data_IF_316644946393
#
_entry.id   IF_316644946393
#
_cell.length_a   1.000
_cell.length_b   1.000
_cell.length_c   1.000
_cell.angle_alpha   90.00
_cell.angle_beta   90.00
_cell.angle_gamma   90.00
#
_symmetry.space_group_name_H-M   'P 1'
#
loop_
_entity.id
_entity.type
_entity.pdbx_description
1 polymer ?
#
# COMPACT_ATOMS: atom_id res chain seq x y z
N UNK A 1 -19.18 -6.51 -5.79
CA UNK A 1 -19.83 -5.72 -6.56
C UNK A 1 -18.80 -5.62 -8.06
N UNK A 2 -19.69 -5.33 -9.16
CA UNK A 2 -18.83 -5.38 -10.45
C UNK A 2 -18.62 -3.70 -10.65
N UNK A 3 -17.44 -3.73 -11.20
CA UNK A 3 -16.92 -2.10 -11.29
C UNK A 3 -17.55 -2.07 -12.40
N UNK A 4 -18.03 -0.33 -12.11
CA UNK A 4 -18.77 0.06 -13.67
C UNK A 4 -17.92 0.98 -14.89
N UNK A 5 -18.53 1.32 -15.59
CA UNK A 5 -17.83 2.14 -16.78
C UNK A 5 -16.80 3.05 -16.53
N UNK A 6 -16.99 3.61 -15.26
CA UNK A 6 -16.02 5.13 -14.96
C UNK A 6 -15.12 4.77 -14.03
N UNK A 7 -14.63 3.46 -13.80
CA UNK A 7 -13.14 3.59 -13.16
C UNK A 7 -11.92 4.20 -13.54
N UNK A 8 -11.81 5.49 -13.85
CA UNK A 8 -10.71 5.92 -14.63
C UNK A 8 -9.49 6.08 -13.73
N UNK A 9 -10.02 5.57 -12.72
CA UNK A 9 -8.67 6.03 -11.58
C UNK A 9 -7.77 4.28 -11.61
N UNK A 10 -8.51 3.30 -12.41
CA UNK A 10 -7.46 2.56 -12.62
C UNK A 10 -6.30 2.77 -13.63
N UNK A 11 -6.76 3.35 -14.24
CA UNK A 11 -5.98 4.13 -15.67
C UNK A 11 -4.47 4.40 -14.94
N UNK A 12 -4.54 5.01 -14.14
CA UNK A 12 -3.66 5.60 -13.44
C UNK A 12 -2.95 4.79 -12.30
N UNK A 13 -1.74 5.31 -11.96
CA UNK A 13 -0.97 5.01 -10.73
C UNK A 13 -1.39 4.76 -9.56
N UNK A 14 -2.08 3.55 -8.80
CA UNK A 14 -0.82 2.49 -8.53
C UNK A 14 -1.34 1.29 -9.55
N UNK A 15 -2.94 1.62 -10.13
CA UNK A 15 -3.15 0.48 -10.93
C UNK A 15 -3.00 0.27 -12.23
N UNK A 16 -3.00 1.39 -12.87
CA UNK A 16 -2.50 1.25 -14.13
C UNK A 16 -1.50 2.64 -14.20
N UNK A 17 -1.46 2.54 -15.93
CA UNK A 17 0.06 3.47 -16.06
C UNK A 17 -0.76 4.10 -17.31
N UNK A 18 -1.05 5.22 -17.19
CA UNK A 18 -1.58 6.28 -17.98
C UNK A 18 -0.30 6.61 -18.94
N UNK A 19 -0.30 7.18 -20.33
CA UNK A 19 0.10 7.35 -21.65
C UNK A 19 1.05 8.59 -20.69
N UNK A 20 0.80 9.13 -19.72
CA UNK A 20 1.53 10.57 -18.79
C UNK A 20 2.69 9.94 -18.35
N UNK A 21 2.60 8.82 -17.47
CA UNK A 21 2.99 8.26 -16.40
C UNK A 21 4.78 7.28 -16.77
N UNK A 22 5.06 7.64 -18.46
CA UNK A 22 6.34 6.82 -18.90
C UNK A 22 6.50 5.43 -18.37
N UNK A 23 7.41 4.88 -18.57
CA UNK A 23 7.56 3.13 -17.97
C UNK A 23 7.89 3.24 -16.74
N UNK A 24 7.18 2.15 -15.65
CA UNK A 24 7.69 1.48 -14.65
C UNK A 24 9.56 1.00 -14.74
N UNK A 25 9.72 2.29 -13.42
CA UNK A 25 11.24 1.93 -13.41
C UNK A 25 11.63 1.11 -12.68
N UNK A 26 12.73 0.60 -12.56
CA UNK A 26 13.92 -0.39 -11.72
C UNK A 26 13.33 -1.33 -10.02
N UNK A 27 12.84 -2.48 -10.89
CA UNK A 27 12.00 -2.96 -9.37
C UNK A 27 13.46 -3.26 -7.94
N UNK A 28 12.86 -2.17 -7.45
CA UNK A 28 13.33 -2.31 -5.70
C UNK A 28 13.20 -3.82 -4.57
N UNK A 29 11.79 -2.92 -5.06
CA UNK A 29 11.12 -4.30 -3.86
C UNK A 29 9.73 -5.15 -4.28
N UNK A 30 9.34 -6.11 -3.58
CA UNK A 30 7.96 -7.17 -4.29
C UNK A 30 7.47 -7.16 -2.86
N UNK A 31 6.04 -6.58 -3.00
CA UNK A 31 5.32 -7.25 -1.94
C UNK A 31 3.96 -8.00 -2.07
N UNK A 32 3.31 -9.18 -1.67
CA UNK A 32 2.32 -9.85 -1.75
C UNK A 32 1.35 -9.86 -0.61
N UNK A 33 -0.21 -9.82 -0.89
CA UNK A 33 -0.76 -10.14 0.56
C UNK A 33 -0.74 -11.65 0.99
N UNK A 34 -1.54 -11.85 2.23
CA UNK A 34 -0.86 -13.47 3.12
C UNK A 34 -1.16 -14.24 1.59
N UNK A 35 -2.53 -14.06 1.20
CA UNK A 35 -3.24 -15.24 0.13
C UNK A 35 -2.46 -15.24 -1.29
N UNK A 36 -1.11 -13.79 -1.52
CA UNK A 36 -0.57 -13.71 -2.58
C UNK A 36 -1.70 -13.48 -3.88
N UNK A 37 -2.97 -13.47 -3.63
CA UNK A 37 -3.33 -13.18 -4.93
C UNK A 37 -3.39 -11.51 -5.05
N UNK A 38 -2.78 -10.68 -4.46
CA UNK A 38 -2.21 -9.22 -4.62
C UNK A 38 -1.05 -9.33 -4.33
N UNK A 39 -0.56 -8.70 -5.34
CA UNK A 39 1.08 -8.44 -5.92
C UNK A 39 1.09 -6.89 -6.45
N UNK A 40 2.53 -6.65 -5.85
CA UNK A 40 2.88 -5.20 -5.99
C UNK A 40 4.58 -4.62 -6.28
N UNK A 41 4.97 -4.12 -7.03
CA UNK A 41 6.62 -3.74 -6.90
C UNK A 41 6.18 -2.30 -6.58
N UNK A 42 7.72 -2.03 -6.08
CA UNK A 42 8.13 -0.55 -5.79
C UNK A 42 9.13 -0.21 -6.36
N UNK A 43 9.27 1.14 -7.11
CA UNK A 43 11.06 1.01 -7.66
C UNK A 43 11.55 2.11 -7.33
N UNK A 44 11.03 2.62 -6.29
CA UNK A 44 11.67 3.06 -4.97
C UNK A 44 12.28 2.35 -3.90
N UNK A 45 14.02 2.96 -3.82
CA UNK A 45 15.21 2.13 -3.17
C UNK A 45 14.10 2.48 -2.03
N UNK A 46 14.41 4.08 -0.94
CA UNK A 46 13.96 4.51 0.29
C UNK A 46 12.88 4.97 -0.02
N UNK A 47 12.12 5.05 1.06
CA UNK A 47 10.56 5.93 1.36
C UNK A 47 10.80 6.96 1.43
N UNK A 48 9.66 7.78 0.99
CA UNK A 48 10.02 9.40 1.26
C UNK A 48 10.04 9.96 2.68
N UNK A 49 9.13 8.71 3.71
CA UNK A 49 9.29 8.95 4.83
C UNK A 49 8.49 7.78 5.60
N UNK A 50 8.92 7.53 6.89
CA UNK A 50 7.94 6.19 7.69
C UNK A 50 7.76 6.98 8.75
N UNK A 51 6.55 5.76 9.11
CA UNK A 51 5.75 6.70 10.38
C UNK A 51 5.17 5.37 11.28
N UNK A 52 5.01 5.28 12.53
CA UNK A 52 4.10 4.68 13.36
C UNK A 52 2.89 5.57 13.65
N UNK A 53 2.09 4.97 13.54
CA UNK A 53 0.21 5.85 14.28
C UNK A 53 -0.35 5.05 14.93
N UNK A 54 -0.42 6.17 15.98
CA UNK A 54 -0.80 5.67 17.27
C UNK A 54 -2.32 5.95 17.44
N UNK A 55 -2.64 6.54 16.64
CA UNK A 55 -4.21 7.33 16.87
C UNK A 55 -5.44 5.49 17.19
N UNK A 56 -6.20 6.02 18.07
CA UNK A 56 -7.00 4.89 18.00
C UNK A 56 -8.30 3.97 16.84
N UNK A 57 -7.87 5.36 16.58
CA UNK A 57 -8.45 4.74 14.67
C UNK A 57 -7.83 3.86 14.18
N UNK A 58 -6.20 4.00 13.76
CA UNK A 58 -5.54 3.26 13.19
C UNK A 58 -4.80 1.72 14.36
N UNK A 59 -5.02 1.82 15.48
CA UNK A 59 -5.27 0.95 16.70
C UNK A 59 -6.94 -0.21 16.06
N UNK A 60 -8.17 0.48 16.19
CA UNK A 60 -8.77 -0.47 15.85
C UNK A 60 -9.20 -0.80 14.53
N UNK A 61 -8.69 -0.62 13.31
CA UNK A 61 -8.59 -0.58 11.99
C UNK A 61 -7.68 -1.72 11.65
N UNK A 62 -6.67 -1.46 12.42
CA UNK A 62 -5.51 -2.71 11.86
C UNK A 62 -5.30 -3.90 13.18
N UNK A 63 -6.41 -3.96 14.61
CA UNK A 63 -5.84 -4.94 15.52
C UNK A 63 -4.99 -4.59 15.92
N UNK A 64 -4.03 -3.70 15.82
CA UNK A 64 -2.63 -3.58 16.03
C UNK A 64 -2.26 -2.20 17.22
N UNK A 65 -1.08 -2.15 17.91
CA UNK A 65 -1.00 -0.95 19.21
C UNK A 65 -0.37 0.23 18.33
N UNK A 66 0.06 0.03 16.78
CA UNK A 66 0.12 0.88 16.29
C UNK A 66 0.18 0.51 14.66
N UNK A 67 -0.04 1.48 13.58
CA UNK A 67 -0.10 1.17 11.96
C UNK A 67 1.23 1.77 11.66
N UNK A 68 2.48 0.66 11.19
CA UNK A 68 3.54 1.27 10.44
C UNK A 68 3.47 1.34 8.72
N UNK A 69 3.60 2.50 8.63
CA UNK A 69 2.94 3.01 7.27
C UNK A 69 4.85 3.42 6.19
N UNK A 70 5.00 3.28 5.53
CA UNK A 70 5.97 4.01 4.43
C UNK A 70 5.35 4.20 3.62
N UNK A 71 5.94 5.89 3.12
CA UNK A 71 5.11 6.98 2.54
C UNK A 71 5.59 6.93 0.78
N UNK A 72 5.10 6.54 -0.33
CA UNK A 72 5.68 6.49 -1.23
C UNK A 72 4.56 7.69 -2.44
N UNK A 73 5.54 8.10 -3.43
CA UNK A 73 4.37 8.53 -4.83
C UNK A 73 3.32 7.40 -5.29
N UNK A 74 2.66 7.87 -5.72
CA UNK A 74 1.80 7.07 -6.74
C UNK A 74 2.40 6.12 -7.52
N UNK A 75 3.32 6.85 -8.44
CA UNK A 75 4.32 6.50 -9.89
C UNK A 75 5.49 5.33 -8.81
N UNK A 76 5.72 5.24 -7.95
CA UNK A 76 6.85 4.66 -7.24
C UNK A 76 6.19 3.23 -7.23
N UNK A 77 4.92 2.87 -6.86
CA UNK A 77 4.21 1.85 -7.01
C UNK A 77 3.32 1.41 -8.15
N UNK A 78 3.27 -0.28 -8.55
CA UNK A 78 2.30 -0.68 -9.32
C UNK A 78 1.91 -1.78 -8.81
N UNK A 79 0.82 -2.23 -9.04
CA UNK A 79 -0.22 -3.68 -8.77
C UNK A 79 0.07 -4.43 -9.89
N UNK A 80 0.90 -5.37 -9.68
CA UNK A 80 1.00 -6.55 -10.89
C UNK A 80 0.40 -7.53 -11.41
N UNK A 81 -0.89 -7.77 -9.82
CA UNK A 81 -1.87 -8.88 -10.03
C UNK A 81 -2.40 -8.16 -8.74
N UNK A 82 -4.23 -8.65 -9.03
CA UNK A 82 -5.05 -9.24 -7.81
C UNK A 82 -5.68 -7.41 -8.14
N UNK A 83 -5.91 -6.50 -9.15
CA UNK A 83 -6.85 -5.68 -8.93
C UNK A 83 -8.15 -6.08 -8.50
N UNK A 84 -8.46 -7.39 -8.94
CA UNK A 84 -10.13 -8.05 -8.68
C UNK A 84 -10.48 -8.50 -7.16
N UNK A 85 -9.00 -8.11 -6.59
CA UNK A 85 -9.07 -8.77 -5.28
C UNK A 85 -8.76 -7.97 -4.33
N UNK A 86 -8.48 -6.47 -4.86
CA UNK A 86 -8.87 -5.11 -3.83
C UNK A 86 -9.91 -5.04 -3.19
N UNK A 87 -10.35 -4.37 -2.01
CA UNK A 87 -11.42 -3.92 -1.01
C UNK A 87 -10.56 -2.65 -0.79
N UNK A 88 -11.63 -1.71 -0.93
CA UNK A 88 -11.27 -0.14 -0.77
C UNK A 88 -12.77 0.02 0.98
N UNK A 89 -12.12 0.92 1.76
CA UNK A 89 -12.86 1.64 2.59
C UNK A 89 -12.69 2.72 2.62
N UNK A 90 -13.47 3.80 3.03
CA UNK A 90 -13.11 5.66 3.58
C UNK A 90 -13.49 5.20 4.65
N UNK A 91 -12.90 5.69 5.81
CA UNK A 91 -12.89 5.41 7.23
C UNK A 91 -13.33 6.90 7.17
N UNK A 92 -13.84 7.88 6.37
CA UNK A 92 -14.41 9.14 7.26
C UNK A 92 -15.91 9.18 7.13
N UNK A 93 -16.65 8.48 5.91
CA UNK A 93 -17.53 8.10 5.21
C UNK A 93 -18.03 6.43 6.23
N UNK A 94 -16.98 5.44 6.03
CA UNK A 94 -17.48 4.65 6.98
C UNK A 94 -18.18 3.29 5.64
N UNK A 95 -17.85 3.79 4.60
CA UNK A 95 -18.21 2.94 3.26
C UNK A 95 -17.28 1.43 2.69
N UNK A 96 -17.71 0.75 1.73
CA UNK A 96 -16.79 0.12 1.17
C UNK A 96 -16.46 0.75 -0.21
N UNK A 97 -15.91 1.77 -0.17
CA UNK A 97 -15.84 2.50 -1.66
C UNK A 97 -14.23 3.40 -1.90
N UNK A 98 -14.13 3.24 -3.09
CA UNK A 98 -12.91 3.84 -3.65
C UNK A 98 -13.00 5.48 -3.47
N UNK A 99 -12.96 6.06 -2.20
CA UNK A 99 -13.28 7.27 -2.04
C UNK A 99 -11.91 8.01 -1.59
N UNK A 100 -10.70 8.81 -2.34
CA UNK A 100 -9.80 9.20 -1.56
C UNK A 100 -10.10 10.48 -0.25
N UNK A 101 -8.99 9.80 0.94
CA UNK A 101 -8.08 8.71 1.30
C UNK A 101 -9.23 7.76 1.27
N UNK A 102 -8.86 6.47 1.17
CA UNK A 102 -9.31 5.18 1.15
C UNK A 102 -8.02 3.97 1.61
N UNK A 103 -8.69 3.16 2.21
CA UNK A 103 -7.86 2.10 2.71
C UNK A 103 -8.00 1.17 1.76
N UNK A 104 -6.56 -0.28 1.37
CA UNK A 104 -6.54 -0.79 0.73
C UNK A 104 -6.54 -2.05 1.18
N UNK A 105 -7.37 -3.18 1.14
CA UNK A 105 -7.19 -4.35 1.61
C UNK A 105 -6.75 -5.28 1.12
N UNK A 106 -6.65 -6.37 0.82
CA UNK A 106 -7.51 -8.32 -0.13
C UNK A 106 -8.70 -8.54 0.46
N UNK A 107 -9.53 -8.56 -0.17
CA UNK A 107 -10.74 -9.46 -0.25
C UNK A 107 -10.65 -10.64 0.21
N UNK A 108 -10.43 -11.30 0.05
CA UNK A 108 -10.06 -12.71 0.37
C UNK A 108 -9.04 -12.96 1.89
N UNK A 109 -7.75 -12.44 1.72
CA UNK A 109 -7.28 -12.76 2.86
C UNK A 109 -7.59 -11.71 3.71
N UNK A 110 -7.73 -10.49 3.69
CA UNK A 110 -8.00 -9.36 4.71
C UNK A 110 -6.84 -8.66 5.20
N UNK A 111 -5.32 -9.31 4.44
CA UNK A 111 -4.29 -8.53 4.55
C UNK A 111 -4.57 -6.88 4.10
N UNK A 112 -3.97 -6.40 4.98
CA UNK A 112 -4.33 -4.83 5.01
C UNK A 112 -3.05 -4.04 4.18
N UNK A 113 -3.27 -3.32 2.99
CA UNK A 113 -1.87 -3.16 1.84
C UNK A 113 -1.44 -1.63 2.25
N UNK A 114 -2.15 -0.63 1.95
CA UNK A 114 -1.68 0.51 1.97
C UNK A 114 -3.19 1.53 2.03
N UNK A 115 -2.75 2.83 2.58
CA UNK A 115 -3.58 3.82 2.58
C UNK A 115 -3.27 4.70 0.66
N UNK A 116 -4.15 4.82 0.15
CA UNK A 116 -4.75 5.61 -0.96
C UNK A 116 -4.63 7.20 -0.71
N UNK A 117 -3.51 7.70 -0.56
CA UNK A 117 -4.04 9.63 -0.61
C UNK A 117 -3.97 10.26 -1.72
N UNK A 118 -3.95 11.65 -2.17
CA UNK A 118 -4.41 11.68 -3.36
C UNK A 118 -3.08 12.16 -4.33
N UNK A 119 -2.05 12.04 -3.47
CA UNK A 119 -0.82 12.05 -4.06
C UNK A 119 0.28 11.46 -3.56
N UNK A 120 0.16 10.37 -2.37
CA UNK A 120 0.66 9.34 -2.23
C UNK A 120 0.33 8.58 -1.63
N UNK A 121 0.60 6.90 -1.31
CA UNK A 121 0.53 5.96 -0.98
C UNK A 121 1.17 5.95 0.61
N UNK A 122 0.37 5.21 1.39
CA UNK A 122 1.06 4.86 3.07
C UNK A 122 1.14 3.47 2.67
N UNK A 123 1.99 2.62 2.03
CA UNK A 123 2.57 1.24 2.31
C UNK A 123 2.61 0.93 3.62
N UNK A 124 2.20 -0.99 3.68
CA UNK A 124 2.71 -1.54 4.89
C UNK A 124 3.77 -2.08 4.69
N UNK A 125 4.95 -1.58 5.05
CA UNK A 125 5.93 -2.75 4.99
C UNK A 125 6.08 -3.99 5.17
N UNK A 126 5.29 -4.92 5.77
CA UNK A 126 5.05 -6.40 6.08
C UNK A 126 4.98 -6.74 5.11
N UNK A 127 4.09 -6.37 4.41
CA UNK A 127 3.88 -7.48 3.02
C UNK A 127 5.12 -7.50 2.11
N UNK A 128 6.49 -6.85 2.59
CA UNK A 128 7.50 -6.35 1.67
C UNK A 128 8.38 -8.38 1.18
N UNK A 129 8.18 -8.80 0.38
CA UNK A 129 8.63 -10.39 0.31
C UNK A 129 10.48 -10.29 1.00
N UNK A 130 9.87 -11.25 1.80
CA UNK A 130 11.45 -11.86 2.02
C UNK A 130 11.76 -13.27 2.42
N UNK A 131 12.81 -13.57 1.13
CA UNK A 131 12.69 -14.75 0.66
C UNK A 131 13.63 -15.92 1.22
N UNK A 132 14.53 -14.73 2.47
CA UNK A 132 15.39 -15.42 3.46
C UNK A 132 16.33 -14.77 4.32
N UNK A 133 16.95 -14.75 5.69
CA UNK A 133 17.58 -14.25 6.05
C UNK A 133 17.93 -12.42 5.90
N UNK A 134 18.94 -11.90 5.82
CA UNK A 134 19.54 -10.54 5.94
C UNK A 134 18.61 -9.45 5.50
N UNK A 135 17.22 -9.53 4.37
CA UNK A 135 16.69 -8.63 4.28
C UNK A 135 15.71 -7.77 5.31
N UNK A 136 15.41 -8.84 6.37
CA UNK A 136 14.55 -8.50 7.65
C UNK A 136 15.57 -7.09 8.36
N UNK A 137 16.61 -7.26 8.62
CA UNK A 137 17.29 -5.89 8.91
C UNK A 137 17.71 -4.61 7.93
N UNK A 138 17.81 -5.12 6.48
CA UNK A 138 17.86 -4.04 6.09
C UNK A 138 16.39 -3.54 5.83
N UNK A 139 15.26 -4.10 5.59
CA UNK A 139 13.89 -3.54 5.77
C UNK A 139 13.82 -2.47 6.81
N UNK A 140 14.42 -3.04 8.43
CA UNK A 140 14.19 -1.92 9.49
C UNK A 140 15.48 -0.88 8.89
N UNK A 141 16.65 -0.95 8.81
CA UNK A 141 17.44 0.52 8.19
C UNK A 141 16.52 1.30 7.33
N UNK A 142 15.92 1.09 6.45
CA UNK A 142 15.41 1.33 5.02
C UNK A 142 13.73 1.78 5.39
N UNK A 143 12.92 0.99 6.06
CA UNK A 143 11.41 1.65 6.60
C UNK A 143 11.04 1.75 8.03
N UNK A 144 11.85 1.56 8.76
CA UNK A 144 11.63 1.97 10.27
C UNK A 144 11.59 3.71 10.13
N UNK A 145 10.77 4.31 11.05
CA UNK A 145 10.67 5.68 11.04
C UNK A 145 12.12 6.15 12.13
N UNK A 146 12.43 7.06 11.53
CA UNK A 146 13.82 7.65 12.06
C UNK A 146 13.68 8.51 13.47
N UNK A 147 12.17 8.24 14.02
CA UNK A 147 11.75 9.41 14.85
C UNK A 147 10.13 8.96 15.20
N UNK A 148 10.11 8.13 16.59
CA UNK A 148 8.72 7.75 17.14
C UNK A 148 8.08 8.36 18.24
N UNK A 149 7.38 8.79 18.81
CA UNK A 149 6.51 9.77 19.64
C UNK A 149 6.25 9.17 20.94
N UNK A 150 5.93 7.59 20.18
CA UNK A 150 4.92 6.90 21.22
C UNK A 150 4.11 7.42 21.59
#
# INVERSE_FOLDING_TARGET
MPYSSEDKWMANPPYGRGPENGPFGEVQWRARCQCQRVEYEISRREPLDSKFCHCNGCQTLHGAPFQWAAIFHKDDVQFVRGHDSLYFYNSSTMEPVHSLPCKISCSNCHSLIMDEGRHVLLLYPELIKHDTGPDRQKLKEIFYPKYDPG
#
